data_IF_536238641660
#
_entry.id   IF_536238641660
#
_cell.length_a   1.000
_cell.length_b   1.000
_cell.length_c   1.000
_cell.angle_alpha   90.00
_cell.angle_beta   90.00
_cell.angle_gamma   90.00
#
_symmetry.space_group_name_H-M   'P 1'
#
loop_
_entity.id
_entity.type
_entity.pdbx_description
1 polymer ?
#
# COMPACT_ATOMS: atom_id res chain seq x y z
N UNK A 1 -5.13 14.15 32.51
CA UNK A 1 -5.50 13.54 31.21
C UNK A 1 -4.28 13.70 30.68
N UNK A 2 -2.88 12.56 30.99
CA UNK A 2 -1.41 12.24 30.39
C UNK A 2 -1.91 12.43 28.68
N UNK A 3 -1.58 13.06 27.77
CA UNK A 3 -1.11 12.80 26.30
C UNK A 3 0.13 12.67 26.36
N UNK A 4 0.32 10.96 26.21
CA UNK A 4 1.65 10.78 25.90
C UNK A 4 1.62 10.64 24.29
N UNK A 5 2.84 10.94 23.93
CA UNK A 5 3.03 11.36 22.64
C UNK A 5 2.69 9.89 21.43
N UNK A 6 1.74 9.71 21.11
CA UNK A 6 1.15 8.93 20.42
C UNK A 6 2.10 8.59 19.24
N UNK A 7 3.00 7.76 19.74
CA UNK A 7 3.67 7.37 18.32
C UNK A 7 3.13 7.43 17.05
N UNK A 8 3.41 8.09 15.71
CA UNK A 8 2.87 8.21 14.27
C UNK A 8 1.93 6.88 14.68
N UNK A 9 0.68 6.77 14.00
CA UNK A 9 0.01 5.92 13.84
C UNK A 9 0.66 5.25 12.35
N UNK A 10 0.97 4.02 12.06
CA UNK A 10 0.99 3.40 10.95
C UNK A 10 -0.02 3.01 10.44
N UNK A 11 0.02 2.96 9.25
CA UNK A 11 -0.70 3.36 7.98
C UNK A 11 -0.49 2.25 6.78
N UNK A 12 -1.33 1.56 6.28
CA UNK A 12 -0.97 0.35 5.07
C UNK A 12 -2.19 0.42 4.03
N UNK A 13 -1.91 0.51 2.93
CA UNK A 13 -2.82 0.33 1.69
C UNK A 13 -2.51 -0.66 0.87
N UNK A 14 -3.19 -1.80 0.89
CA UNK A 14 -3.03 -2.79 -0.24
C UNK A 14 -3.75 -2.62 -1.42
N UNK A 15 -2.44 -2.99 -2.87
CA UNK A 15 -3.02 -2.52 -3.77
C UNK A 15 -2.71 -3.78 -4.48
N UNK A 16 -4.20 -3.80 -5.63
CA UNK A 16 -4.17 -5.02 -6.92
C UNK A 16 -3.42 -4.79 -8.28
N UNK A 17 -2.98 -5.14 -8.70
CA UNK A 17 -2.63 -4.94 -10.43
C UNK A 17 -1.88 -6.46 -10.69
N UNK A 18 -3.09 -6.38 -12.35
CA UNK A 18 -3.03 -8.05 -13.11
C UNK A 18 -2.68 -7.44 -14.38
N UNK A 19 -1.57 -7.48 -14.73
CA UNK A 19 -1.51 -7.05 -16.21
C UNK A 19 -2.25 -7.55 -17.45
N UNK A 20 -3.04 -6.66 -17.97
CA UNK A 20 -3.59 -7.16 -19.25
C UNK A 20 -5.12 -7.39 -18.25
N UNK A 21 -5.50 -7.41 -17.08
CA UNK A 21 -6.64 -7.23 -16.54
C UNK A 21 -7.32 -6.07 -16.21
N UNK A 22 -6.43 -5.52 -15.01
CA UNK A 22 -6.55 -3.97 -14.43
C UNK A 22 -5.93 -3.16 -15.45
N UNK A 23 -7.15 -2.13 -15.75
CA UNK A 23 -6.46 -1.28 -16.71
C UNK A 23 -5.59 -0.14 -15.56
N UNK A 24 -5.90 0.09 -14.17
CA UNK A 24 -5.13 0.44 -13.44
C UNK A 24 -4.68 -0.25 -12.10
N UNK A 25 -3.86 0.01 -11.35
CA UNK A 25 -3.63 -0.30 -9.73
C UNK A 25 -5.33 -0.26 -9.07
N UNK A 26 -5.70 -1.09 -8.40
CA UNK A 26 -6.93 -0.98 -7.61
C UNK A 26 -6.38 -0.82 -5.49
N UNK A 27 -6.80 0.14 -5.05
CA UNK A 27 -6.91 -0.33 -3.82
C UNK A 27 -7.94 -1.10 -3.49
N UNK A 28 -7.08 -2.48 -2.84
CA UNK A 28 -8.12 -3.45 -2.02
C UNK A 28 -8.56 -3.27 -0.61
N UNK A 29 -7.82 -3.28 0.32
CA UNK A 29 -7.50 -2.22 1.59
C UNK A 29 -6.97 -1.26 2.15
N UNK A 30 -7.41 -0.51 2.93
CA UNK A 30 -6.63 0.28 3.35
C UNK A 30 -7.08 0.61 5.22
N UNK A 31 -5.67 1.16 6.17
CA UNK A 31 -6.37 0.54 7.15
C UNK A 31 -4.63 1.83 7.98
N UNK A 32 -5.44 1.92 9.40
CA UNK A 32 -4.88 2.86 10.67
C UNK A 32 -4.12 1.75 11.30
N UNK A 33 -3.44 2.14 12.31
CA UNK A 33 -3.11 1.71 13.76
C UNK A 33 -2.86 0.17 13.81
N UNK A 34 -3.86 -0.76 14.20
CA UNK A 34 -3.94 -2.05 14.48
C UNK A 34 -4.53 -2.99 13.15
N UNK A 35 -5.55 -2.04 12.48
CA UNK A 35 -5.43 -2.76 11.47
C UNK A 35 -4.24 -2.34 10.42
N UNK A 36 -3.61 -1.60 10.18
CA UNK A 36 -2.75 -1.55 9.14
C UNK A 36 -1.64 -2.82 9.60
N UNK A 37 -1.12 -2.97 10.93
CA UNK A 37 -0.63 -3.87 11.32
C UNK A 37 -0.70 -5.12 10.63
N UNK A 38 -2.21 -5.14 11.12
CA UNK A 38 -3.07 -6.81 10.50
C UNK A 38 -2.99 -6.68 9.04
N UNK A 39 -3.12 -5.84 8.48
CA UNK A 39 -2.89 -5.48 6.72
C UNK A 39 -1.34 -5.89 6.45
N UNK A 40 -0.15 -5.52 6.72
CA UNK A 40 1.33 -5.88 6.97
C UNK A 40 1.61 -7.20 7.36
N UNK A 41 0.71 -7.81 7.99
CA UNK A 41 1.10 -9.05 9.25
C UNK A 41 0.86 -10.21 8.10
N UNK A 42 -0.52 -9.86 7.27
CA UNK A 42 -1.08 -10.75 6.19
C UNK A 42 -0.81 -10.88 5.07
N UNK A 43 0.37 -9.66 4.56
CA UNK A 43 0.70 -9.63 3.54
C UNK A 43 2.36 -10.55 3.48
N UNK A 44 2.95 -10.55 5.06
CA UNK A 44 4.29 -10.92 5.21
C UNK A 44 3.76 -12.53 5.14
N UNK A 45 2.56 -12.83 6.05
CA UNK A 45 2.34 -14.15 5.99
C UNK A 45 1.82 -14.86 4.09
N UNK A 46 1.22 -14.07 3.70
CA UNK A 46 1.14 -14.65 2.08
C UNK A 46 1.96 -14.13 1.16
N UNK A 47 3.73 -14.06 1.37
CA UNK A 47 4.39 -13.41 0.89
C UNK A 47 4.52 -12.43 -0.57
N UNK A 48 2.92 -11.36 0.23
CA UNK A 48 3.05 -10.52 -0.63
C UNK A 48 4.03 -9.30 -0.30
N UNK A 49 5.12 -8.68 -1.09
CA UNK A 49 5.74 -7.55 -1.21
C UNK A 49 5.18 -6.20 -0.77
N UNK A 50 5.90 -5.78 0.40
CA UNK A 50 5.68 -4.81 1.38
C UNK A 50 6.75 -3.30 1.28
N UNK A 51 6.63 -2.17 0.61
CA UNK A 51 7.56 -1.25 0.06
C UNK A 51 6.53 0.19 1.47
N UNK A 52 7.90 0.39 2.08
CA UNK A 52 7.41 1.77 2.95
C UNK A 52 7.90 2.72 2.05
N UNK A 53 6.54 3.78 2.55
CA UNK A 53 6.55 5.03 1.73
C UNK A 53 5.33 5.97 2.41
N UNK A 54 6.06 6.54 3.28
CA UNK A 54 4.93 7.70 4.15
C UNK A 54 4.07 8.42 3.23
N UNK A 55 4.56 8.84 2.45
CA UNK A 55 3.75 9.70 1.48
C UNK A 55 2.75 9.54 0.86
N UNK A 56 3.21 8.12 -0.01
CA UNK A 56 2.67 7.41 -0.95
C UNK A 56 0.69 6.56 -0.20
N UNK A 57 1.77 6.05 1.03
CA UNK A 57 0.69 5.81 1.99
C UNK A 57 -0.19 6.47 2.66
N UNK A 58 -0.32 7.74 2.28
CA UNK A 58 -1.31 8.62 3.39
C UNK A 58 -1.79 9.41 2.31
N UNK A 59 -1.37 9.35 1.25
CA UNK A 59 -2.48 9.52 0.00
C UNK A 59 -3.07 8.20 -0.91
N UNK A 60 -3.27 6.82 -0.47
CA UNK A 60 -3.45 5.86 -0.88
C UNK A 60 -4.48 5.81 0.42
N UNK A 61 -4.21 5.97 1.48
CA UNK A 61 -5.54 5.79 2.62
C UNK A 61 -6.60 6.29 3.09
N UNK A 62 -6.48 7.86 1.86
CA UNK A 62 -7.41 8.49 1.98
C UNK A 62 -8.74 7.78 0.29
N UNK A 63 -8.55 6.82 0.01
CA UNK A 63 -9.25 6.36 -1.46
C UNK A 63 -9.82 5.49 -0.40
N UNK A 64 -11.17 5.27 -0.84
CA UNK A 64 -11.97 4.08 -0.69
C UNK A 64 -11.29 2.73 -1.00
N UNK A 65 -11.70 1.66 -0.11
CA UNK A 65 -11.28 0.72 -0.76
C UNK A 65 -11.91 0.43 -2.58
N UNK A 66 -11.83 -0.69 -3.02
CA UNK A 66 -12.06 -1.38 -4.58
C UNK A 66 -12.06 -0.07 -5.50
N UNK A 67 -11.43 0.99 -5.18
CA UNK A 67 -11.39 1.92 -6.40
C UNK A 67 -9.96 1.57 -6.65
N UNK A 68 -10.13 2.16 -8.52
CA UNK A 68 -9.03 2.50 -9.27
C UNK A 68 -8.05 3.48 -8.16
N UNK A 69 -7.18 3.13 -8.49
CA UNK A 69 -5.91 4.79 -7.88
C UNK A 69 -6.27 5.85 -8.71
N UNK A 70 -6.09 6.85 -8.66
CA UNK A 70 -6.42 8.31 -9.80
C UNK A 70 -5.35 8.73 -10.59
N UNK A 71 -5.26 9.09 -11.72
CA UNK A 71 -4.10 9.11 -12.57
C UNK A 71 -2.65 10.08 -11.59
N UNK A 72 -3.06 11.02 -10.86
CA UNK A 72 -1.83 11.44 -10.16
C UNK A 72 -1.19 10.60 -9.25
N UNK A 73 -1.57 9.37 -9.28
CA UNK A 73 -1.03 8.92 -8.46
C UNK A 73 0.01 7.77 -9.34
N UNK A 74 -0.30 7.14 -10.47
CA UNK A 74 0.14 6.43 -11.65
C UNK A 74 1.69 6.45 -11.60
N UNK A 75 2.63 7.24 -11.57
CA UNK A 75 3.55 6.96 -11.43
C UNK A 75 4.49 6.66 -10.50
N UNK A 76 4.22 7.08 -8.96
CA UNK A 76 4.49 6.91 -8.21
C UNK A 76 4.03 5.51 -7.73
N UNK A 77 2.95 5.01 -8.10
CA UNK A 77 2.54 3.70 -7.87
C UNK A 77 3.12 2.56 -9.03
N UNK A 78 3.38 3.03 -9.82
CA UNK A 78 4.30 2.35 -10.98
C UNK A 78 5.54 2.04 -10.90
N UNK A 79 6.20 3.37 -9.70
CA UNK A 79 7.66 3.42 -9.89
C UNK A 79 8.01 2.19 -8.53
N UNK A 80 7.16 2.21 -7.65
CA UNK A 80 7.12 1.21 -6.38
C UNK A 80 7.09 -0.24 -7.08
N UNK A 81 5.86 -1.04 -7.95
CA UNK A 81 5.41 -1.90 -8.72
C UNK A 81 6.83 -2.47 -9.70
N UNK A 82 7.12 -1.08 -10.36
CA UNK A 82 8.80 -1.91 -11.45
C UNK A 82 9.99 -2.06 -9.86
N UNK A 83 9.85 -1.04 -8.77
CA UNK A 83 11.34 -1.52 -8.41
C UNK A 83 10.59 -3.38 -7.42
N UNK A 84 9.59 -3.41 -7.31
CA UNK A 84 9.32 -4.46 -6.29
C UNK A 84 9.60 -5.88 -7.73
N UNK A 85 8.98 -5.70 -9.18
CA UNK A 85 9.31 -6.78 -10.05
C UNK A 85 10.90 -7.00 -9.96
N UNK A 86 11.77 -5.55 -10.55
CA UNK A 86 13.17 -5.78 -10.46
C UNK A 86 13.72 -6.87 -9.63
N UNK A 87 13.16 -6.77 -8.17
CA UNK A 87 14.23 -7.42 -7.20
C UNK A 87 13.24 -8.74 -6.70
N UNK A 88 11.99 -9.16 -7.33
CA UNK A 88 11.87 -9.97 -7.55
C UNK A 88 12.44 -11.10 -8.11
N UNK A 89 12.96 -10.21 -9.80
CA UNK A 89 13.61 -10.88 -10.94
C UNK A 89 14.73 -11.21 -10.55
N UNK A 90 15.51 -11.04 -9.66
CA UNK A 90 16.45 -11.31 -9.25
C UNK A 90 16.95 -12.46 -8.15
N UNK A 91 15.95 -13.53 -8.15
CA UNK A 91 16.23 -14.79 -7.17
C UNK A 91 16.01 -15.99 -8.00
#
# INVERSE_FOLDING_TARGET
MTDSPMAPRRRAAALRYVPGETAAPEVVATGEGALAERIIALAREHGIPIHESPDLVTLLTRLPPETAIPPELYRAVAEVIAFLLRTAARR
#
